data_IF_454061511421
#
_entry.id   IF_454061511421
#
_cell.length_a   1.000
_cell.length_b   1.000
_cell.length_c   1.000
_cell.angle_alpha   90.00
_cell.angle_beta   90.00
_cell.angle_gamma   90.00
#
_symmetry.space_group_name_H-M   'P 1'
#
loop_
_entity.id
_entity.type
_entity.pdbx_description
1 polymer ?
#
# COMPACT_ATOMS: atom_id res chain seq x y z
N UNK A 1 -7.70 -2.01 -21.50
CA UNK A 1 -6.32 -1.47 -21.28
C UNK A 1 -6.68 -0.45 -20.08
N UNK A 2 -5.84 -0.32 -19.10
CA UNK A 2 -6.01 0.54 -17.68
C UNK A 2 -5.76 1.91 -18.85
N UNK A 3 -6.55 3.32 -17.76
CA UNK A 3 -6.20 4.34 -18.43
C UNK A 3 -4.84 4.68 -18.09
N UNK A 4 -3.99 6.18 -18.50
CA UNK A 4 -3.10 6.46 -18.55
C UNK A 4 -2.72 7.52 -17.05
N UNK A 5 -2.21 8.13 -16.74
CA UNK A 5 -1.91 9.28 -15.64
C UNK A 5 -2.94 10.52 -16.04
N UNK A 6 -2.63 10.73 -17.41
CA UNK A 6 -3.38 11.98 -17.76
C UNK A 6 -4.87 12.00 -17.72
N UNK A 7 -5.47 10.67 -18.10
CA UNK A 7 -7.04 10.54 -18.09
C UNK A 7 -7.55 10.32 -16.66
N UNK A 8 -6.49 9.64 -16.10
CA UNK A 8 -6.72 9.65 -13.88
C UNK A 8 -6.95 11.15 -13.87
N UNK A 9 -6.04 12.05 -13.97
CA UNK A 9 -6.01 13.17 -13.49
C UNK A 9 -6.88 13.61 -13.65
N UNK A 10 -7.60 14.01 -15.21
CA UNK A 10 -8.54 14.51 -15.64
C UNK A 10 -9.91 13.77 -15.09
N UNK A 11 -10.17 12.77 -14.79
CA UNK A 11 -11.58 11.79 -13.84
C UNK A 11 -10.97 12.99 -12.30
N UNK A 12 -10.23 12.85 -12.26
CA UNK A 12 -10.27 13.08 -10.62
C UNK A 12 -10.39 14.62 -10.39
N UNK A 13 -10.68 15.28 -11.42
CA UNK A 13 -10.61 16.63 -10.94
C UNK A 13 -12.25 16.90 -11.24
N UNK A 14 -13.11 16.14 -11.25
CA UNK A 14 -14.87 15.97 -11.43
C UNK A 14 -14.62 15.72 -10.08
N UNK A 15 -16.63 15.82 -10.43
CA UNK A 15 -17.01 15.68 -8.82
C UNK A 15 -16.96 13.95 -8.61
N UNK A 16 -16.18 13.33 -7.52
CA UNK A 16 -16.25 12.18 -6.76
C UNK A 16 -17.42 11.39 -6.82
N UNK A 17 -18.61 11.99 -6.81
CA UNK A 17 -19.53 11.65 -6.51
C UNK A 17 -20.26 11.04 -8.37
N UNK A 18 -19.70 11.36 -9.25
CA UNK A 18 -19.84 11.05 -10.61
C UNK A 18 -18.68 9.91 -10.93
N UNK A 19 -17.32 9.60 -10.42
CA UNK A 19 -16.50 8.94 -11.05
C UNK A 19 -16.12 7.57 -9.58
N UNK A 20 -16.31 7.84 -8.66
CA UNK A 20 -16.14 6.50 -7.31
C UNK A 20 -17.54 6.33 -7.33
N UNK A 21 -17.33 4.80 -7.52
CA UNK A 21 -18.87 3.86 -7.38
C UNK A 21 -19.57 4.02 -5.77
N UNK A 22 -18.45 3.52 -5.16
CA UNK A 22 -19.11 3.66 -3.46
C UNK A 22 -19.39 5.11 -3.28
N UNK A 23 -20.60 5.08 -2.55
CA UNK A 23 -21.23 6.21 -2.21
C UNK A 23 -20.33 7.29 -0.71
N UNK A 24 -19.78 5.77 -0.23
CA UNK A 24 -19.34 6.51 0.88
C UNK A 24 -18.06 7.21 0.79
N UNK A 25 -17.68 7.21 -0.72
CA UNK A 25 -16.27 8.41 -0.72
C UNK A 25 -16.93 9.63 -1.37
N UNK A 26 -18.23 9.71 -1.57
CA UNK A 26 -18.68 10.91 -2.17
C UNK A 26 -18.62 12.14 -1.58
N UNK A 27 -18.24 12.14 -0.38
CA UNK A 27 -18.08 13.71 0.02
C UNK A 27 -16.71 13.61 0.37
N UNK A 28 -15.64 12.86 -0.16
CA UNK A 28 -14.43 13.15 -0.25
C UNK A 28 -14.07 14.36 -1.14
N UNK A 29 -12.99 14.52 -0.69
CA UNK A 29 -11.95 15.57 -2.03
C UNK A 29 -10.69 14.91 -1.65
N UNK A 30 -9.95 14.87 -3.29
CA UNK A 30 -8.51 14.54 -3.76
C UNK A 30 -7.80 16.02 -3.22
N UNK A 31 -6.55 15.05 -2.71
CA UNK A 31 -5.09 16.43 -2.34
C UNK A 31 -4.86 17.04 -3.59
N UNK A 32 -4.69 18.29 -3.69
CA UNK A 32 -4.49 19.05 -5.20
C UNK A 32 -3.42 19.56 -4.65
N UNK A 33 -2.38 19.77 -5.60
CA UNK A 33 -1.02 20.38 -5.89
C UNK A 33 -1.46 21.79 -5.59
N UNK A 34 -0.13 22.74 -5.68
CA UNK A 34 -0.61 24.45 -5.81
C UNK A 34 -1.23 24.89 -7.38
N UNK A 35 -0.85 23.92 -8.07
CA UNK A 35 -1.76 23.95 -9.16
C UNK A 35 -3.15 23.34 -9.89
N UNK A 36 -3.36 23.13 -8.80
CA UNK A 36 -5.05 22.45 -8.91
C UNK A 36 -4.82 21.07 -9.33
N UNK A 37 -4.01 20.70 -9.52
CA UNK A 37 -3.86 18.92 -10.23
C UNK A 37 -3.79 18.49 -9.10
N UNK A 38 -4.25 17.23 -9.04
CA UNK A 38 -4.71 15.89 -8.15
C UNK A 38 -3.19 15.59 -7.49
N UNK A 39 -2.58 15.34 -6.55
CA UNK A 39 -1.46 15.19 -6.43
C UNK A 39 -1.20 13.94 -6.23
N UNK A 40 -0.18 13.01 -6.77
CA UNK A 40 0.40 11.60 -7.51
C UNK A 40 1.12 11.45 -6.48
N UNK A 41 1.60 9.87 -5.98
CA UNK A 41 2.39 9.32 -5.33
C UNK A 41 2.40 8.04 -5.94
N UNK A 42 3.46 8.20 -6.84
CA UNK A 42 3.38 7.06 -7.85
C UNK A 42 4.07 5.80 -7.57
N UNK A 43 3.97 4.40 -7.87
CA UNK A 43 5.00 3.44 -7.80
C UNK A 43 4.62 2.76 -9.14
N UNK A 44 5.49 1.39 -9.54
CA UNK A 44 5.62 0.82 -10.67
C UNK A 44 4.60 0.63 -11.41
N UNK A 45 3.36 0.21 -10.52
CA UNK A 45 1.92 -0.25 -11.47
C UNK A 45 1.12 0.90 -11.63
N UNK A 46 0.95 1.81 -10.12
CA UNK A 46 -0.31 2.27 -9.50
C UNK A 46 -0.20 3.94 -9.24
N UNK A 47 -0.98 4.79 -9.63
CA UNK A 47 -0.69 5.47 -8.72
C UNK A 47 -1.37 5.61 -7.65
N UNK A 48 -1.30 6.71 -6.23
CA UNK A 48 -2.08 6.66 -5.44
C UNK A 48 -2.43 7.99 -4.64
N UNK A 49 -3.43 8.19 -4.82
CA UNK A 49 -3.92 9.50 -4.29
C UNK A 49 -4.69 9.40 -2.87
N UNK A 50 -4.39 11.29 -2.56
CA UNK A 50 -4.59 11.14 -1.27
C UNK A 50 -6.27 11.51 -1.18
N UNK A 51 -7.21 10.69 -0.64
CA UNK A 51 -8.47 11.39 -0.32
C UNK A 51 -9.32 11.50 1.37
N UNK A 52 -9.28 13.22 1.26
CA UNK A 52 -9.58 13.84 2.35
C UNK A 52 -10.82 13.11 2.69
N UNK A 53 -11.25 12.52 3.96
CA UNK A 53 -12.69 12.74 4.48
C UNK A 53 -13.04 13.60 6.01
N UNK A 54 -13.81 13.56 6.30
CA UNK A 54 -14.09 14.34 7.55
C UNK A 54 -13.57 13.89 8.72
N UNK A 55 -13.49 12.75 8.94
CA UNK A 55 -12.96 12.25 10.44
C UNK A 55 -11.45 11.07 10.20
N UNK A 56 -11.45 10.71 8.51
CA UNK A 56 -9.89 10.23 8.40
C UNK A 56 -9.77 10.21 7.05
N UNK A 57 -8.77 10.37 6.77
CA UNK A 57 -7.92 10.53 5.19
C UNK A 57 -7.47 8.46 4.55
N UNK A 58 -8.35 8.61 3.50
CA UNK A 58 -7.75 7.50 2.62
C UNK A 58 -6.60 7.71 1.63
N UNK A 59 -6.26 6.30 1.18
CA UNK A 59 -5.44 6.63 0.09
C UNK A 59 -6.39 5.67 -1.08
N UNK A 60 -6.38 6.38 -2.41
CA UNK A 60 -7.24 5.51 -3.37
C UNK A 60 -5.64 5.36 -4.48
N UNK A 61 -6.04 4.11 -4.81
CA UNK A 61 -5.17 3.02 -5.46
C UNK A 61 -5.56 2.76 -6.89
N UNK A 62 -5.16 3.09 -8.10
CA UNK A 62 -5.50 3.18 -9.05
C UNK A 62 -4.40 2.50 -10.15
N UNK A 63 -4.78 1.74 -11.00
CA UNK A 63 -3.63 1.05 -11.56
C UNK A 63 -3.54 1.68 -12.86
N UNK A 64 -2.36 1.97 -13.29
CA UNK A 64 -2.28 2.41 -14.77
C UNK A 64 -1.26 1.32 -15.55
N UNK A 65 -0.67 0.32 -15.05
CA UNK A 65 -0.28 -0.62 -16.38
C UNK A 65 -0.51 -2.07 -15.58
N UNK A 66 -1.12 -2.59 -16.90
CA UNK A 66 -1.42 -4.42 -16.91
C UNK A 66 -0.68 -5.31 -15.92
N UNK A 67 -1.30 -6.09 -14.13
CA UNK A 67 -0.42 -6.89 -13.58
C UNK A 67 -1.58 -7.87 -13.66
N UNK A 68 -0.87 -9.19 -14.24
CA UNK A 68 -1.93 -10.51 -14.51
C UNK A 68 -2.22 -10.60 -13.02
N UNK A 69 -3.15 -11.09 -13.03
CA UNK A 69 -3.96 -11.76 -11.64
C UNK A 69 -4.44 -10.72 -10.40
N UNK A 70 -4.49 -9.55 -10.99
CA UNK A 70 -4.21 -8.91 -9.84
C UNK A 70 -5.68 -8.51 -9.11
N UNK A 71 -6.49 -9.28 -9.28
CA UNK A 71 -8.09 -9.22 -8.54
C UNK A 71 -7.44 -9.94 -7.49
N UNK A 72 -7.68 -11.73 -7.89
CA UNK A 72 -7.52 -12.60 -7.28
C UNK A 72 -6.12 -12.47 -6.06
N UNK A 73 -5.00 -11.77 -6.38
CA UNK A 73 -4.23 -11.34 -5.69
C UNK A 73 -4.38 -10.75 -4.05
N UNK A 74 -5.27 -9.48 -4.56
CA UNK A 74 -5.66 -8.62 -3.66
C UNK A 74 -6.77 -9.62 -2.79
N UNK A 75 -7.12 -9.97 -3.29
CA UNK A 75 -8.43 -11.06 -2.42
C UNK A 75 -7.67 -11.38 -1.35
N UNK A 76 -6.69 -12.51 -1.73
CA UNK A 76 -6.06 -12.91 -0.96
C UNK A 76 -5.22 -11.86 0.15
N UNK A 77 -4.49 -10.90 -0.21
CA UNK A 77 -3.86 -10.49 0.49
C UNK A 77 -4.62 -9.73 1.66
N UNK A 78 -6.02 -9.16 0.79
CA UNK A 78 -6.65 -8.86 2.15
C UNK A 78 -7.37 -9.44 2.82
N UNK A 79 -7.23 -11.28 2.67
CA UNK A 79 -8.27 -11.61 4.18
C UNK A 79 -6.56 -12.12 4.68
N UNK A 80 -5.41 -12.35 4.31
CA UNK A 80 -4.12 -12.30 5.37
C UNK A 80 -4.29 -11.20 6.21
N UNK A 81 -4.38 -10.00 5.47
CA UNK A 81 -4.20 -8.65 6.47
C UNK A 81 -5.29 -8.71 7.17
N UNK A 82 -6.49 -8.89 7.17
CA UNK A 82 -7.57 -9.49 8.33
C UNK A 82 -7.40 -10.22 9.21
N UNK A 83 -7.15 -10.97 8.61
CA UNK A 83 -6.57 -11.86 9.77
C UNK A 83 -5.54 -11.54 10.82
N UNK A 84 -4.14 -11.05 10.22
CA UNK A 84 -3.29 -10.93 11.05
C UNK A 84 -3.87 -9.49 12.25
N UNK A 85 -4.71 -8.47 11.00
CA UNK A 85 -5.04 -7.46 12.02
C UNK A 85 -5.98 -7.70 13.02
N UNK A 86 -6.48 -8.83 13.09
CA UNK A 86 -7.76 -9.17 14.44
C UNK A 86 -6.62 -10.52 15.02
N UNK A 87 -5.74 -11.13 14.91
CA UNK A 87 -5.12 -11.57 15.76
C UNK A 87 -4.17 -10.55 16.12
N UNK A 88 -3.22 -9.46 16.37
CA UNK A 88 -2.45 -8.65 16.82
C UNK A 88 -3.17 -7.60 17.82
N UNK A 89 -4.47 -7.63 18.06
CA UNK A 89 -5.36 -6.93 18.93
C UNK A 89 -4.68 -5.28 18.00
N UNK A 90 -4.00 -4.54 19.29
CA UNK A 90 -4.02 -3.12 18.80
C UNK A 90 -2.93 -2.61 17.79
N UNK A 91 -1.92 -3.81 17.10
CA UNK A 91 -0.93 -3.40 16.66
C UNK A 91 -0.65 -4.33 15.13
N UNK A 92 -1.25 -2.96 14.46
CA UNK A 92 -2.05 -3.41 12.99
C UNK A 92 -0.47 -2.90 12.03
N UNK A 93 -0.01 -3.72 11.86
CA UNK A 93 1.32 -3.83 10.73
C UNK A 93 0.90 -3.74 9.74
N UNK A 94 -0.71 -3.77 8.97
CA UNK A 94 -1.35 -3.36 7.38
C UNK A 94 -2.38 -2.48 8.17
N UNK A 95 -2.43 -1.25 6.83
CA UNK A 95 -3.83 -0.81 7.01
C UNK A 95 -4.80 -1.69 6.56
N UNK A 96 -5.95 -1.10 7.02
CA UNK A 96 -7.27 -1.41 6.71
C UNK A 96 -7.35 -1.27 4.54
N UNK A 97 -7.68 -2.43 4.09
CA UNK A 97 -7.44 -2.30 2.56
C UNK A 97 -8.72 -3.12 2.19
N UNK A 98 -9.63 -2.24 1.19
CA UNK A 98 -10.46 -3.01 0.37
C UNK A 98 -10.22 -2.85 -1.21
N UNK A 99 -10.42 -3.71 -2.07
CA UNK A 99 -10.17 -4.10 -3.26
C UNK A 99 -11.77 -4.26 -4.34
N UNK A 100 -11.93 -3.13 -5.06
CA UNK A 100 -13.31 -2.92 -5.95
C UNK A 100 -12.74 -3.25 -7.18
N UNK A 101 -13.32 -4.12 -7.95
CA UNK A 101 -13.68 -4.48 -8.79
C UNK A 101 -13.72 -3.45 -9.95
N UNK A 102 -15.15 -2.73 -9.96
CA UNK A 102 -15.62 -2.03 -10.61
C UNK A 102 -15.32 -0.37 -9.80
N UNK A 103 -14.60 -0.08 -9.38
CA UNK A 103 -14.43 1.16 -8.24
C UNK A 103 -14.43 2.57 -8.85
N UNK A 104 -13.84 2.80 -9.90
CA UNK A 104 -13.84 4.08 -10.42
C UNK A 104 -14.49 4.12 -12.38
N UNK A 105 -15.20 5.34 -12.70
CA UNK A 105 -15.29 5.53 -13.94
C UNK A 105 -14.43 6.36 -14.30
N UNK A 106 -13.73 5.97 -15.39
CA UNK A 106 -12.97 6.97 -16.72
C UNK A 106 -13.03 6.73 -17.80
N UNK A 107 -13.58 7.44 -18.53
CA UNK A 107 -13.69 7.65 -19.68
C UNK A 107 -15.37 6.95 -20.47
N UNK A 108 -16.37 6.87 -19.43
CA UNK A 108 -17.05 6.20 -19.31
C UNK A 108 -16.84 4.50 -18.58
N UNK A 109 -15.81 4.13 -19.07
CA UNK A 109 -15.76 2.84 -18.24
C UNK A 109 -15.17 2.84 -16.44
N UNK A 110 -15.88 1.07 -16.26
CA UNK A 110 -15.29 1.03 -14.64
C UNK A 110 -13.88 0.63 -14.76
N UNK A 111 -13.18 0.74 -13.44
CA UNK A 111 -11.79 0.03 -13.76
C UNK A 111 -11.75 -0.12 -11.90
N UNK A 112 -11.01 -1.27 -11.29
CA UNK A 112 -10.51 -1.49 -10.04
C UNK A 112 -10.27 -0.29 -9.45
N UNK A 113 -10.21 -0.44 -8.23
CA UNK A 113 -9.60 0.17 -7.51
C UNK A 113 -9.22 -0.21 -5.96
N UNK A 114 -7.87 -0.03 -5.75
CA UNK A 114 -7.82 -0.33 -4.17
C UNK A 114 -7.98 1.08 -3.37
N UNK A 115 -8.70 0.85 -2.08
CA UNK A 115 -8.88 1.85 -0.92
C UNK A 115 -8.16 1.36 0.61
N UNK A 116 -7.53 2.49 0.88
CA UNK A 116 -6.72 1.65 1.94
C UNK A 116 -6.80 3.05 3.06
N UNK A 117 -6.61 2.51 4.32
CA UNK A 117 -6.80 3.45 5.64
C UNK A 117 -5.19 4.46 4.99
N UNK A 118 -5.28 6.15 5.17
CA UNK A 118 -3.71 7.13 5.46
C UNK A 118 -3.28 6.82 6.67
N UNK A 119 -2.10 5.69 6.39
CA UNK A 119 -1.18 5.92 7.79
C UNK A 119 -0.14 7.52 7.96
N UNK A 120 -0.41 7.85 9.41
CA UNK A 120 0.04 9.36 9.05
C UNK A 120 1.71 9.17 9.25
N UNK A 121 2.33 7.70 9.29
CA UNK A 121 3.81 7.98 9.89
C UNK A 121 4.60 8.48 8.83
N UNK A 122 5.57 8.82 9.22
CA UNK A 122 6.93 9.22 8.29
C UNK A 122 7.48 8.00 7.32
N UNK A 123 8.10 7.86 6.50
CA UNK A 123 9.05 6.98 5.97
C UNK A 123 10.11 6.62 7.15
N UNK A 124 10.51 4.77 7.03
CA UNK A 124 11.41 4.64 7.62
C UNK A 124 13.04 5.64 7.16
N UNK A 125 12.73 5.52 5.95
CA UNK A 125 14.62 6.43 5.56
C UNK A 125 14.00 8.11 6.53
N UNK A 126 12.66 8.61 6.32
CA UNK A 126 13.10 9.96 6.91
C UNK A 126 13.50 9.93 8.38
N UNK A 127 12.43 8.82 9.15
CA UNK A 127 12.86 8.55 10.56
C UNK A 127 13.96 7.95 10.67
N UNK A 128 14.51 7.55 10.27
CA UNK A 128 16.29 7.90 10.97
C UNK A 128 16.75 8.78 10.34
N UNK A 129 16.80 8.95 8.67
CA UNK A 129 17.39 10.62 9.02
C UNK A 129 17.43 11.42 10.07
N UNK A 130 16.16 12.04 10.44
CA UNK A 130 15.89 12.94 11.07
C UNK A 130 15.89 12.36 12.98
N UNK A 131 16.44 10.88 13.29
CA UNK A 131 16.51 10.71 14.69
C UNK A 131 17.78 9.87 14.96
N UNK A 132 18.79 9.79 13.44
CA UNK A 132 19.49 8.43 14.22
C UNK A 132 20.67 8.96 15.48
N UNK A 133 20.78 9.93 15.62
CA UNK A 133 21.54 10.15 16.91
C UNK A 133 20.56 10.26 18.35
N UNK A 134 19.40 9.65 18.13
CA UNK A 134 18.27 9.51 19.14
C UNK A 134 18.38 7.77 19.74
N UNK A 135 19.18 7.23 20.79
CA UNK A 135 19.03 6.54 21.14
C UNK A 135 17.98 5.50 21.11
N UNK A 136 17.04 6.16 21.48
CA UNK A 136 15.40 5.61 22.24
C UNK A 136 14.67 5.22 20.94
N UNK A 137 14.95 6.06 20.45
CA UNK A 137 13.63 6.44 18.97
C UNK A 137 14.14 5.16 18.08
N UNK A 138 15.75 4.97 18.09
CA UNK A 138 16.35 3.76 17.30
C UNK A 138 15.73 2.48 17.32
N UNK A 139 16.15 2.68 18.99
CA UNK A 139 15.70 1.01 20.02
C UNK A 139 14.29 1.00 19.73
N UNK A 140 13.38 1.98 19.07
CA UNK A 140 12.07 1.83 19.75
C UNK A 140 11.47 1.12 18.57
N UNK A 141 12.24 1.93 17.08
CA UNK A 141 12.41 0.94 15.81
C UNK A 141 12.44 -0.12 15.40
N UNK A 142 13.58 -0.63 15.67
CA UNK A 142 14.52 -2.03 15.90
C UNK A 142 13.73 -3.01 16.52
N UNK A 143 12.99 -2.79 17.45
CA UNK A 143 12.19 -3.78 18.59
C UNK A 143 10.93 -3.67 17.79
N UNK A 144 10.09 -2.30 17.41
CA UNK A 144 8.99 -2.49 16.11
C UNK A 144 9.23 -3.38 15.30
N UNK A 145 10.44 -3.39 14.27
CA UNK A 145 10.81 -4.10 13.33
C UNK A 145 10.81 -5.73 13.22
N UNK A 146 11.80 -5.87 14.81
CA UNK A 146 11.35 -7.61 15.13
C UNK A 146 10.08 -8.28 15.52
N UNK A 147 9.44 -7.21 16.06
CA UNK A 147 8.10 -7.94 16.02
C UNK A 147 7.26 -8.12 14.99
N UNK A 148 7.11 -7.24 14.04
CA UNK A 148 6.42 -7.41 12.62
C UNK A 148 7.25 -8.49 11.76
N UNK A 149 8.85 -8.82 12.08
CA UNK A 149 8.83 -9.91 10.70
C UNK A 149 9.21 -11.18 11.69
N UNK A 150 9.04 -11.24 12.98
CA UNK A 150 8.60 -12.64 13.87
C UNK A 150 6.72 -12.76 13.55
N UNK A 151 5.75 -11.86 13.68
CA UNK A 151 4.44 -11.86 12.67
C UNK A 151 4.39 -12.69 11.91
N UNK A 152 5.90 -12.26 10.59
CA UNK A 152 5.54 -12.60 8.78
C UNK A 152 5.75 -13.87 9.07
N UNK A 153 7.13 -14.52 9.96
CA UNK A 153 7.86 -16.03 9.85
C UNK A 153 6.50 -16.51 10.62
N UNK A 154 6.00 -16.60 11.57
CA UNK A 154 5.35 -17.45 11.80
C UNK A 154 4.14 -17.68 11.35
N UNK A 155 3.62 -16.81 10.41
CA UNK A 155 2.26 -16.57 9.54
C UNK A 155 2.45 -17.42 8.17
N UNK A 156 4.21 -17.53 7.48
CA UNK A 156 4.55 -17.90 6.40
C UNK A 156 4.44 -16.91 5.26
N UNK A 157 4.14 -15.41 5.84
CA UNK A 157 4.11 -14.24 4.91
C UNK A 157 5.21 -13.45 4.72
N UNK A 158 5.21 -12.45 3.66
CA UNK A 158 6.47 -11.87 3.13
C UNK A 158 6.56 -10.50 2.58
N UNK A 159 6.82 -9.16 2.85
CA UNK A 159 6.03 -8.11 2.10
C UNK A 159 6.84 -8.51 0.85
N UNK A 160 7.82 -8.85 0.25
CA UNK A 160 8.39 -8.94 -0.81
C UNK A 160 8.65 -7.68 -1.40
N UNK A 161 8.75 -6.81 -0.46
CA UNK A 161 9.92 -5.24 -1.23
C UNK A 161 9.40 -4.28 0.22
N UNK A 162 10.37 -4.88 1.30
CA UNK A 162 10.90 -3.67 2.19
C UNK A 162 11.68 -3.37 1.99
N UNK A 163 11.32 -1.88 1.42
CA UNK A 163 12.44 -0.41 1.57
C UNK A 163 12.09 0.30 1.89
N UNK A 164 12.77 1.51 2.53
CA UNK A 164 12.58 2.42 3.56
C UNK A 164 11.02 3.17 3.40
N UNK A 165 10.75 3.66 1.90
CA UNK A 165 9.67 3.75 1.45
C UNK A 165 8.39 3.39 1.85
N UNK A 166 8.36 1.89 2.02
CA UNK A 166 7.31 0.73 2.24
C UNK A 166 6.97 0.94 3.52
N UNK A 167 7.76 1.48 4.65
CA UNK A 167 7.88 1.18 6.00
C UNK A 167 7.14 2.83 6.69
N UNK A 168 6.18 2.48 7.41
CA UNK A 168 5.95 3.85 7.91
C UNK A 168 5.74 3.89 9.16
N UNK A 169 6.93 5.18 10.08
CA UNK A 169 7.06 4.91 11.48
C UNK A 169 6.54 5.77 12.61
N UNK A 170 5.28 5.54 13.02
CA UNK A 170 4.98 6.59 14.07
C UNK A 170 6.07 7.15 15.00
N UNK A 171 5.66 8.68 15.26
CA UNK A 171 6.39 9.37 15.64
C UNK A 171 7.43 9.13 16.58
N UNK A 172 7.21 8.16 17.94
CA UNK A 172 7.96 7.57 18.94
C UNK A 172 8.47 6.58 18.66
N UNK A 173 8.29 6.01 17.34
CA UNK A 173 9.23 5.06 16.87
C UNK A 173 8.56 3.72 17.22
N UNK A 174 7.71 3.67 18.33
CA UNK A 174 6.73 1.94 18.57
C UNK A 174 6.26 1.34 17.67
N UNK A 175 5.84 2.13 16.91
CA UNK A 175 4.71 1.36 15.59
C UNK A 175 5.11 1.58 14.32
N UNK A 176 5.19 0.35 13.41
CA UNK A 176 5.09 0.78 12.30
C UNK A 176 4.07 -0.13 10.99
N UNK A 177 4.21 0.67 10.08
CA UNK A 177 2.84 0.02 9.23
C UNK A 177 3.30 -0.20 7.89
N UNK A 178 3.39 -1.11 7.02
CA UNK A 178 3.92 -1.46 5.98
C UNK A 178 2.73 -1.60 4.72
N UNK A 179 3.19 -0.52 3.48
CA UNK A 179 2.14 -0.28 2.79
C UNK A 179 3.29 -0.51 1.55
N UNK A 180 2.04 -0.33 0.30
CA UNK A 180 2.50 -1.28 -0.85
C UNK A 180 2.84 -2.76 -1.09
N UNK A 181 1.46 -3.56 -1.21
CA UNK A 181 1.73 -5.10 -0.63
C UNK A 181 1.57 -5.68 -2.02
N UNK A 182 2.12 -5.34 -3.05
CA UNK A 182 2.47 -5.94 -4.22
C UNK A 182 3.26 -7.43 -4.83
N UNK A 183 4.04 -6.99 -3.83
CA UNK A 183 5.20 -7.69 -3.65
C UNK A 183 4.64 -9.00 -2.72
N UNK A 184 3.90 -8.61 -2.32
CA UNK A 184 3.37 -10.00 -1.02
C UNK A 184 3.37 -10.95 -1.11
N UNK A 185 3.49 -11.83 -0.41
CA UNK A 185 3.70 -13.46 -0.30
C UNK A 185 2.72 -13.81 0.93
N UNK A 186 1.80 -14.86 0.31
CA UNK A 186 1.92 -15.44 1.46
C UNK A 186 1.55 -17.08 0.72
N UNK A 187 1.21 -18.54 1.19
CA UNK A 187 0.68 -19.95 0.77
C UNK A 187 -0.69 -19.64 0.06
N UNK A 188 -1.20 -18.66 0.01
CA UNK A 188 -2.55 -19.01 -0.78
C UNK A 188 -2.26 -18.24 -2.30
N UNK A 189 -1.30 -17.03 -2.33
CA UNK A 189 -0.67 -16.63 -3.84
C UNK A 189 0.38 -17.24 -4.45
N UNK A 190 0.75 -18.35 -3.66
CA UNK A 190 2.10 -19.11 -4.15
C UNK A 190 2.20 -19.48 -5.94
N UNK A 191 0.79 -20.16 -6.08
CA UNK A 191 0.35 -20.23 -7.47
C UNK A 191 0.63 -19.21 -8.92
N UNK A 192 0.02 -17.79 -7.82
CA UNK A 192 0.58 -16.51 -9.19
C UNK A 192 1.93 -16.16 -8.78
N UNK A 193 2.74 -16.81 -8.33
CA UNK A 193 4.41 -16.59 -8.28
C UNK A 193 4.09 -15.11 -7.84
N UNK A 194 5.29 -14.28 -8.18
CA UNK A 194 5.73 -12.68 -7.42
C UNK A 194 4.87 -12.17 -8.89
N UNK A 195 4.85 -10.71 -8.22
CA UNK A 195 4.34 -9.45 -9.22
C UNK A 195 5.50 -8.55 -9.72
N UNK A 196 6.72 -8.81 -8.88
CA UNK A 196 7.90 -7.92 -9.21
C UNK A 196 8.84 -8.65 -8.26
N UNK A 197 10.43 -8.20 -8.39
CA UNK A 197 11.03 -8.43 -7.77
C UNK A 197 11.58 -7.90 -6.59
N UNK A 198 11.11 -6.64 -6.81
CA UNK A 198 11.22 -5.67 -5.32
C UNK A 198 12.48 -4.89 -5.73
N UNK A 199 12.83 -3.63 -4.91
CA UNK A 199 14.08 -2.73 -5.09
C UNK A 199 15.02 -3.58 -5.08
N UNK A 200 16.18 -3.77 -5.96
CA UNK A 200 17.14 -4.34 -5.39
C UNK A 200 18.17 -4.52 -4.87
N UNK A 201 18.22 -3.09 -4.02
CA UNK A 201 19.33 -2.83 -2.97
C UNK A 201 18.40 -3.67 -1.43
N UNK A 202 17.50 -4.10 -1.58
CA UNK A 202 16.24 -4.13 -0.35
C UNK A 202 16.02 -5.86 -0.44
N UNK A 203 16.64 -6.29 -1.57
CA UNK A 203 16.67 -8.13 -1.65
C UNK A 203 17.26 -8.40 -1.48
N UNK A 204 17.19 -10.09 -1.38
CA UNK A 204 18.39 -11.07 -0.90
C UNK A 204 19.58 -11.23 -2.41
N UNK A 205 20.38 -11.19 -2.52
CA UNK A 205 21.03 -11.36 -3.65
C UNK A 205 20.58 -12.31 -4.73
N UNK A 206 20.69 -13.33 -4.25
CA UNK A 206 19.89 -14.79 -5.08
C UNK A 206 18.89 -15.03 -5.30
N UNK A 207 17.79 -13.61 -5.46
CA UNK A 207 16.65 -13.19 -5.45
C UNK A 207 16.96 -12.36 -7.32
N UNK A 208 17.06 -13.17 -8.13
CA UNK A 208 17.15 -12.70 -9.38
C UNK A 208 16.03 -13.10 -10.61
N UNK A 209 14.86 -13.49 -10.17
CA UNK A 209 13.26 -13.83 -10.23
C UNK A 209 12.18 -13.66 -9.87
N UNK A 210 11.25 -13.74 -10.79
CA UNK A 210 9.79 -13.68 -10.05
C UNK A 210 9.02 -14.53 -9.73
N UNK A 211 9.88 -15.68 -9.48
CA UNK A 211 9.59 -16.54 -8.23
C UNK A 211 9.64 -16.81 -6.84
N UNK A 212 8.75 -17.40 -6.27
CA UNK A 212 8.84 -17.61 -4.78
C UNK A 212 9.47 -18.23 -4.21
N UNK A 213 11.08 -18.29 -4.21
CA UNK A 213 11.92 -19.31 -3.48
C UNK A 213 11.34 -20.07 -2.08
N UNK A 214 11.56 -21.51 -1.62
CA UNK A 214 11.16 -21.71 0.13
C UNK A 214 11.92 -21.15 0.46
N UNK A 215 13.36 -20.45 0.50
CA UNK A 215 14.33 -20.47 1.23
C UNK A 215 14.11 -19.08 2.29
#
# INVERSE_FOLDING_TARGET
MFPNVEQYQAALQQNLSSIIVDKSYHSASIEMSALGIPRIRSGNFALVYKLKLSNHDKALRVFYRTNFDIANRYEEIIKIINLLNKQQGNQNYFVETSYQVSGIRVDGNLYPIIIMDWSPGLSMGDFVSINYKNATLISNLQEALKNAFYVFEKNNIAHGDIQPGNVLVSKDGKNITFVDYDGMFCPSIKRFGASEIGHKNFQHPDRTERYFNEK
#
